data_IF_287634196982
#
_entry.id   IF_287634196982
#
_cell.length_a   1.000
_cell.length_b   1.000
_cell.length_c   1.000
_cell.angle_alpha   90.00
_cell.angle_beta   90.00
_cell.angle_gamma   90.00
#
_symmetry.space_group_name_H-M   'P 1'
#
loop_
_entity.id
_entity.type
_entity.pdbx_description
1 polymer ?
#
# COMPACT_ATOMS: atom_id res chain seq x y z
N UNK A 1 7.76 -15.16 -7.28
CA UNK A 1 6.28 -13.55 -6.46
C UNK A 1 6.95 -13.34 -5.65
N UNK A 2 6.38 -11.94 -5.91
CA UNK A 2 6.56 -11.12 -4.29
C UNK A 2 5.94 -11.55 -3.35
N UNK A 3 6.29 -11.08 -2.17
CA UNK A 3 5.96 -11.90 -0.83
C UNK A 3 6.06 -10.77 0.10
N UNK A 4 5.88 -10.91 1.64
CA UNK A 4 6.18 -9.68 2.83
C UNK A 4 7.57 -9.33 2.50
N UNK A 5 8.48 -10.06 2.55
CA UNK A 5 10.07 -9.78 2.29
C UNK A 5 10.27 -8.86 1.15
N UNK A 6 9.86 -9.07 0.08
CA UNK A 6 9.82 -8.21 -1.02
C UNK A 6 9.22 -6.58 -0.73
N UNK A 7 7.93 -6.77 -0.26
CA UNK A 7 7.34 -5.61 0.14
C UNK A 7 7.93 -4.71 1.49
N UNK A 8 8.56 -5.50 2.37
CA UNK A 8 9.36 -4.85 3.51
C UNK A 8 10.57 -4.20 2.29
N UNK A 9 10.84 -4.85 1.39
CA UNK A 9 12.19 -4.41 0.74
C UNK A 9 12.26 -2.79 0.19
N UNK A 10 11.38 -3.02 -0.21
CA UNK A 10 10.84 -2.08 -1.39
C UNK A 10 10.14 -0.96 -0.66
N UNK A 11 9.29 -1.14 0.58
CA UNK A 11 8.67 0.20 0.82
C UNK A 11 10.14 0.79 1.69
N UNK A 12 11.03 -0.18 2.36
CA UNK A 12 12.13 0.66 3.26
C UNK A 12 12.85 1.41 2.65
N UNK A 13 13.01 1.35 1.35
CA UNK A 13 14.14 1.86 0.01
C UNK A 13 13.51 3.42 -0.29
N UNK A 14 12.21 3.30 0.08
CA UNK A 14 11.34 4.86 -0.47
C UNK A 14 11.62 5.71 0.90
N UNK A 15 12.18 7.13 0.54
CA UNK A 15 13.02 8.07 1.51
C UNK A 15 12.18 8.33 2.25
N UNK A 16 12.23 8.22 4.00
CA UNK A 16 11.36 8.67 4.96
C UNK A 16 10.67 7.56 6.06
N UNK A 17 10.61 6.19 5.13
CA UNK A 17 9.41 4.96 5.85
C UNK A 17 10.09 4.37 6.43
N UNK A 18 9.37 4.53 7.66
CA UNK A 18 9.86 3.34 8.97
C UNK A 18 8.67 2.24 9.07
N UNK A 19 8.85 1.47 9.43
CA UNK A 19 8.22 0.23 9.70
C UNK A 19 7.53 -0.22 11.57
N UNK A 20 6.20 -0.40 11.80
CA UNK A 20 6.04 -0.25 12.98
C UNK A 20 5.24 -1.32 13.48
N UNK A 21 5.18 -1.68 14.33
CA UNK A 21 3.64 -3.21 15.01
C UNK A 21 2.29 -2.55 14.61
N UNK A 22 1.47 -2.92 14.10
CA UNK A 22 0.02 -2.10 13.90
C UNK A 22 -1.19 -3.30 13.78
N UNK A 23 -1.73 -3.18 15.10
CA UNK A 23 -2.38 -4.64 15.09
C UNK A 23 -1.63 -5.87 15.15
N UNK A 24 -2.27 -7.01 14.29
CA UNK A 24 -1.97 -7.99 13.56
C UNK A 24 -1.08 -7.75 12.33
N UNK A 25 -0.66 -6.80 12.20
CA UNK A 25 -0.03 -6.19 10.87
C UNK A 25 1.21 -5.07 11.31
N UNK A 26 2.26 -5.31 9.96
CA UNK A 26 3.32 -4.32 10.30
C UNK A 26 2.89 -2.61 9.12
N UNK A 27 2.70 -1.86 9.59
CA UNK A 27 2.31 -0.78 9.18
C UNK A 27 3.47 -0.23 8.64
N UNK A 28 3.49 0.61 7.03
CA UNK A 28 5.01 0.93 6.77
C UNK A 28 4.22 2.82 6.72
N UNK A 29 5.13 3.40 7.02
CA UNK A 29 4.57 4.65 7.43
C UNK A 29 5.83 6.01 6.97
N UNK A 30 5.48 6.92 6.50
CA UNK A 30 6.48 8.21 6.21
C UNK A 30 5.89 9.15 7.01
N UNK A 31 4.76 10.22 6.86
CA UNK A 31 3.81 11.02 7.60
C UNK A 31 2.89 10.46 7.95
N UNK A 32 2.21 9.40 6.99
CA UNK A 32 0.92 8.35 7.61
C UNK A 32 1.31 7.11 7.29
N UNK A 33 0.54 6.36 7.89
CA UNK A 33 0.43 4.84 7.27
C UNK A 33 0.01 4.51 5.74
N UNK A 34 0.68 4.23 4.53
CA UNK A 34 0.47 4.17 3.29
C UNK A 34 0.07 2.24 3.02
N UNK A 35 0.83 1.39 3.62
CA UNK A 35 0.71 -0.08 3.36
C UNK A 35 0.91 -0.35 5.27
N UNK A 36 -0.08 -1.86 4.91
CA UNK A 36 -0.18 -2.20 6.15
C UNK A 36 0.27 -4.33 5.51
N UNK A 37 1.08 -4.29 5.82
CA UNK A 37 1.32 -6.09 5.52
C UNK A 37 0.92 -7.06 6.57
N UNK A 38 -0.02 -7.71 5.97
CA UNK A 38 -0.80 -9.00 7.02
C UNK A 38 0.88 -9.94 8.11
N UNK A 39 0.52 -10.45 8.73
CA UNK A 39 1.36 -11.57 9.84
C UNK A 39 1.93 -12.41 8.72
N UNK A 40 1.07 -13.51 7.86
CA UNK A 40 1.59 -14.30 7.01
C UNK A 40 2.14 -13.67 5.43
N UNK A 41 2.51 -11.92 5.62
CA UNK A 41 3.10 -11.84 4.48
C UNK A 41 2.62 -12.15 2.84
N UNK A 42 1.62 -13.23 2.91
CA UNK A 42 0.57 -13.11 1.49
C UNK A 42 -0.29 -11.69 1.08
N UNK A 43 -0.65 -10.76 2.15
CA UNK A 43 -1.45 -9.78 1.21
C UNK A 43 -1.10 -8.50 2.22
N UNK A 44 -1.06 -7.81 1.07
CA UNK A 44 -0.89 -6.02 1.81
C UNK A 44 -2.17 -5.43 1.86
N UNK A 45 -2.73 -4.30 2.84
CA UNK A 45 -3.37 -3.35 2.35
C UNK A 45 -2.43 -2.03 1.73
N UNK A 46 -2.81 -1.62 0.78
CA UNK A 46 -2.29 -0.35 -0.11
C UNK A 46 -3.59 1.09 0.34
N UNK A 47 -2.62 2.19 0.55
CA UNK A 47 -3.78 3.67 0.59
C UNK A 47 -3.45 4.34 -0.52
N UNK A 48 -4.33 4.19 -1.69
CA UNK A 48 -4.79 4.71 -2.76
C UNK A 48 -5.67 5.39 -2.52
N UNK A 49 -5.90 6.97 -3.67
CA UNK A 49 -7.07 7.38 -3.85
C UNK A 49 -8.33 6.30 -4.26
N UNK A 50 -9.60 7.19 -4.06
CA UNK A 50 -10.76 6.07 -4.55
C UNK A 50 -10.19 5.45 -6.54
N UNK A 51 -10.25 6.55 -6.60
CA UNK A 51 -10.10 6.70 -8.49
C UNK A 51 -9.19 5.53 -8.47
N UNK A 52 -8.29 5.87 -7.74
CA UNK A 52 -6.94 4.84 -8.44
C UNK A 52 -7.35 3.47 -7.94
N UNK A 53 -7.71 3.05 -7.01
CA UNK A 53 -8.44 2.11 -6.34
C UNK A 53 -9.35 1.72 -7.55
N UNK A 54 -10.27 2.44 -7.77
CA UNK A 54 -11.07 1.89 -9.16
C UNK A 54 -10.60 1.07 -10.11
N UNK A 55 -9.64 2.27 -10.42
CA UNK A 55 -8.26 1.94 -11.90
C UNK A 55 -8.20 0.26 -11.65
N UNK A 56 -7.23 0.23 -10.95
CA UNK A 56 -6.05 -0.78 -9.70
C UNK A 56 -7.03 -1.90 -9.86
N UNK A 57 -8.49 -2.25 -9.30
CA UNK A 57 -9.38 -3.45 -9.04
C UNK A 57 -9.80 -3.56 -10.69
N UNK A 58 -9.65 -2.61 -11.36
CA UNK A 58 -10.58 -2.86 -12.92
C UNK A 58 -9.26 -3.81 -13.76
N UNK A 59 -8.16 -2.98 -13.42
CA UNK A 59 -6.93 -3.58 -14.18
C UNK A 59 -6.42 -4.85 -13.79
N UNK A 60 -6.05 -5.16 -12.54
CA UNK A 60 -5.52 -6.52 -11.92
C UNK A 60 -6.27 -6.74 -10.99
N UNK A 61 -7.75 -7.32 -11.64
CA UNK A 61 -8.58 -8.17 -10.49
C UNK A 61 -8.10 -8.98 -9.45
N UNK A 62 -7.53 -9.70 -10.17
CA UNK A 62 -6.92 -11.07 -9.40
C UNK A 62 -5.90 -10.52 -8.51
N UNK A 63 -4.82 -9.21 -8.02
CA UNK A 63 -4.65 -8.89 -7.68
C UNK A 63 -5.04 -7.91 -6.31
N UNK A 64 -5.91 -6.88 -6.64
CA UNK A 64 -6.55 -6.14 -6.05
C UNK A 64 -8.10 -5.87 -5.72
N UNK A 65 -8.43 -5.76 -4.52
CA UNK A 65 -10.02 -5.46 -4.26
C UNK A 65 -9.79 -4.62 -3.18
N UNK A 66 -11.19 -3.74 -2.57
CA UNK A 66 -11.40 -3.04 -1.84
C UNK A 66 -11.41 -3.87 -0.77
N UNK A 67 -10.72 -3.21 0.54
CA UNK A 67 -11.12 -3.84 1.60
C UNK A 67 -12.56 -3.54 1.77
N UNK A 68 -13.04 -5.10 2.39
CA UNK A 68 -14.44 -4.95 1.96
C UNK A 68 -15.53 -4.37 3.72
N UNK A 69 -15.22 -3.33 3.81
CA UNK A 69 -15.80 -2.15 5.14
C UNK A 69 -15.36 -0.77 4.55
N UNK A 70 -15.87 0.26 5.95
CA UNK A 70 -15.79 1.54 5.68
C UNK A 70 -14.44 2.38 5.02
N UNK A 71 -13.17 1.19 5.34
CA UNK A 71 -11.89 1.64 5.24
C UNK A 71 -11.45 1.83 3.38
N UNK A 72 -12.23 0.43 2.89
CA UNK A 72 -12.29 0.78 1.63
C UNK A 72 -13.01 1.43 0.53
N UNK A 73 -14.00 1.83 1.41
CA UNK A 73 -14.86 2.98 0.54
C UNK A 73 -13.65 4.52 0.30
N UNK A 74 -12.76 4.33 1.32
CA UNK A 74 -11.90 5.48 1.28
C UNK A 74 -10.70 5.40 0.82
N UNK A 75 -10.42 3.96 -0.09
CA UNK A 75 -9.43 3.64 -1.24
C UNK A 75 -8.32 2.78 -0.30
N UNK A 76 -8.56 2.04 0.59
CA UNK A 76 -7.64 0.88 0.98
C UNK A 76 -8.05 -0.13 0.96
N UNK A 77 -6.97 -1.14 0.04
CA UNK A 77 -7.13 -1.78 -1.23
C UNK A 77 -6.62 -3.07 -0.95
N UNK A 78 -7.06 -4.12 -0.89
CA UNK A 78 -6.15 -5.77 -0.14
C UNK A 78 -5.23 -5.48 -1.28
N UNK A 79 -4.39 -6.40 -1.52
CA UNK A 79 -3.33 -6.52 -2.23
C UNK A 79 -2.99 -8.37 -2.13
N UNK A 80 -3.34 -9.28 -2.73
CA UNK A 80 -2.30 -10.72 -3.28
C UNK A 80 -1.17 -10.41 -3.49
N UNK A 81 -0.10 -10.48 -3.14
CA UNK A 81 1.00 -10.32 -3.44
C UNK A 81 2.01 -10.92 -4.25
N UNK A 82 1.63 -12.33 -4.33
CA UNK A 82 2.14 -13.05 -5.52
C UNK A 82 1.74 -13.19 -6.34
N UNK A 83 0.62 -12.18 -6.64
CA UNK A 83 -0.11 -11.84 -7.78
C UNK A 83 0.83 -10.53 -8.72
N UNK A 84 1.78 -9.83 -8.04
CA UNK A 84 2.38 -9.19 -8.61
C UNK A 84 3.61 -9.55 -8.92
N UNK A 85 3.98 -8.42 -10.15
CA UNK A 85 5.41 -9.05 -10.24
C UNK A 85 6.50 -8.22 -9.54
N UNK A 86 7.80 -7.70 -9.42
CA UNK A 86 8.38 -6.60 -8.35
C UNK A 86 8.06 -5.35 -9.18
N UNK A 87 8.02 -5.27 -10.27
CA UNK A 87 7.61 -3.75 -10.72
C UNK A 87 6.74 -3.27 -10.36
N UNK A 88 5.94 -4.30 -11.07
CA UNK A 88 3.82 -3.51 -10.21
C UNK A 88 4.09 -3.10 -8.96
N UNK A 89 4.66 -3.91 -7.58
CA UNK A 89 4.84 -3.97 -6.34
C UNK A 89 5.42 -2.63 -6.17
N UNK A 90 6.37 -2.78 -6.86
CA UNK A 90 6.83 -1.13 -6.73
C UNK A 90 6.27 0.02 -7.21
N UNK A 91 5.53 -0.07 -8.26
CA UNK A 91 4.72 1.39 -8.77
C UNK A 91 3.87 1.24 -7.90
N UNK A 92 3.02 0.46 -7.21
CA UNK A 92 2.26 0.74 -6.06
C UNK A 92 2.41 1.77 -4.79
N UNK A 93 3.64 1.00 -4.15
CA UNK A 93 3.95 0.99 -3.21
C UNK A 93 4.53 2.24 -3.16
N UNK A 94 5.18 3.06 -4.42
CA UNK A 94 5.37 4.39 -4.70
C UNK A 94 4.13 5.60 -4.61
N UNK A 95 2.90 4.66 -5.36
CA UNK A 95 1.81 5.57 -5.99
C UNK A 95 1.58 5.77 -4.44
N UNK A 96 1.40 4.80 -3.16
CA UNK A 96 0.90 4.82 -2.22
C UNK A 96 1.91 5.94 -0.97
N UNK A 97 2.83 5.68 -1.32
CA UNK A 97 4.11 6.64 -0.64
C UNK A 97 3.90 7.97 -0.97
N UNK A 98 3.82 8.58 -2.08
CA UNK A 98 3.32 9.91 -2.58
C UNK A 98 2.43 10.26 -1.76
N UNK A 99 1.03 9.60 -1.70
CA UNK A 99 0.03 10.00 -0.98
C UNK A 99 0.28 10.31 0.77
N UNK A 100 1.10 9.88 0.95
CA UNK A 100 1.39 9.58 2.19
C UNK A 100 2.61 10.70 2.64
N UNK A 101 3.01 11.62 1.57
CA UNK A 101 4.13 12.82 2.27
C UNK A 101 3.49 13.66 2.32
N UNK A 102 4.36 14.54 3.21
CA UNK A 102 3.82 15.97 3.95
C UNK A 102 3.20 16.54 2.54
N UNK A 103 1.50 17.07 2.49
CA UNK A 103 1.38 17.90 1.48
C UNK A 103 2.56 19.57 1.68
N UNK A 104 3.12 20.16 1.02
CA UNK A 104 3.75 21.47 1.06
C UNK A 104 2.53 22.27 1.25
N UNK A 105 2.39 22.78 2.53
CA UNK A 105 1.09 23.82 2.78
C UNK A 105 1.58 25.03 2.08
N UNK A 106 0.67 25.29 1.66
CA UNK A 106 0.84 26.50 0.44
C UNK A 106 0.79 27.49 1.98
N UNK A 107 1.61 28.19 2.28
CA UNK A 107 1.51 29.27 3.08
C UNK A 107 0.49 30.40 2.23
N UNK A 108 -0.90 30.55 3.04
CA UNK A 108 -2.24 31.34 2.83
C UNK A 108 -1.33 32.98 1.72
#
# INVERSE_FOLDING_TARGET
>A
MPNGSSLRELALALEGVTAAPHFDRTAFKVKRTFVTLAADGLTANFKFTPDEQVLKCTVMPEAFSPVPNAWGQQGWTQCVLARLNKTDLAAALEMAWRHALPSQRKKR
#
